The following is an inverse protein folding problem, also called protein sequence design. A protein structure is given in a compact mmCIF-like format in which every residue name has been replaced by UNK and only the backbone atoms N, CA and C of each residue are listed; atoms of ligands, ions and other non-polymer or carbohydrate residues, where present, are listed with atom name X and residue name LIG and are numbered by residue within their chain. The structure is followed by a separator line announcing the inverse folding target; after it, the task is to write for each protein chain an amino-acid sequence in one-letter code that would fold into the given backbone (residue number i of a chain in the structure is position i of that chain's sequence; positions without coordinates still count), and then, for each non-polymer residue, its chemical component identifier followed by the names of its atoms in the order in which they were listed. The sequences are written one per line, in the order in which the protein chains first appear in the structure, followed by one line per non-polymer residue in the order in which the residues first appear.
data_IF_104889609171
#
_entry.id   IF_104889609171
#
_cell.length_a   1.000
_cell.length_b   1.000
_cell.length_c   1.000
_cell.angle_alpha   90.00
_cell.angle_beta   90.00
_cell.angle_gamma   90.00
#
_symmetry.space_group_name_H-M   'P 1'
#
loop_
_entity.id
_entity.type
_entity.pdbx_description
1 polymer ?
#
# COMPACT_ATOMS: atom_id res chain seq x y z
N UNK A 1 36.61 -49.86 26.09
CA UNK A 1 35.43 -48.86 25.71
C UNK A 1 34.49 -49.72 24.61
N UNK A 2 33.21 -49.83 25.83
CA UNK A 2 32.36 -50.44 24.96
C UNK A 2 31.40 -50.08 23.83
N UNK A 3 31.44 -51.21 22.69
CA UNK A 3 30.72 -50.30 21.50
C UNK A 3 29.41 -49.68 22.02
N UNK A 4 28.65 -49.88 22.64
CA UNK A 4 27.18 -49.04 23.02
C UNK A 4 27.96 -47.90 23.75
N UNK A 5 28.87 -47.25 24.32
CA UNK A 5 29.28 -46.40 24.25
C UNK A 5 29.81 -45.16 23.46
N UNK A 6 30.75 -46.05 22.51
CA UNK A 6 30.57 -45.50 21.19
C UNK A 6 29.35 -44.92 20.76
N UNK A 7 28.61 -45.48 20.39
CA UNK A 7 27.33 -45.19 19.66
C UNK A 7 26.59 -44.27 19.94
N UNK A 8 26.22 -44.04 21.22
CA UNK A 8 25.85 -43.56 22.34
C UNK A 8 26.40 -41.59 21.99
N UNK A 9 27.72 -41.93 22.08
CA UNK A 9 28.59 -40.67 21.80
C UNK A 9 28.75 -39.81 20.40
N UNK A 10 28.39 -40.77 19.36
CA UNK A 10 27.81 -40.52 17.91
C UNK A 10 26.63 -39.88 18.14
N UNK A 11 25.65 -40.38 18.76
CA UNK A 11 24.39 -40.20 18.47
C UNK A 11 24.26 -38.59 19.00
N UNK A 12 24.83 -38.57 20.10
CA UNK A 12 24.94 -37.18 20.81
C UNK A 12 25.15 -35.91 20.73
N UNK A 13 26.40 -36.50 19.27
CA UNK A 13 27.06 -35.53 18.55
C UNK A 13 26.07 -34.69 17.20
N UNK A 14 25.17 -36.06 16.92
CA UNK A 14 24.93 -35.79 15.94
C UNK A 14 23.18 -34.71 16.25
N UNK A 15 23.14 -34.91 17.56
CA UNK A 15 21.96 -33.98 18.11
C UNK A 15 22.43 -32.29 18.51
N UNK A 16 23.41 -32.44 18.59
CA UNK A 16 23.65 -31.38 18.93
C UNK A 16 23.93 -29.76 17.00
N UNK A 17 24.17 -30.63 16.02
CA UNK A 17 24.42 -30.10 14.91
C UNK A 17 23.14 -29.13 14.34
N UNK A 18 22.38 -29.75 14.83
CA UNK A 18 20.71 -29.36 14.58
C UNK A 18 20.03 -27.83 14.79
N UNK A 19 21.19 -27.26 15.72
CA UNK A 19 20.80 -25.86 16.36
C UNK A 19 21.41 -24.73 15.84
N UNK A 20 21.36 -24.93 14.75
CA UNK A 20 21.98 -23.51 14.05
C UNK A 20 20.94 -23.14 12.65
N UNK A 21 19.34 -23.16 12.64
CA UNK A 21 18.80 -23.08 12.06
C UNK A 21 18.26 -21.40 12.52
N UNK A 22 18.93 -20.11 12.92
CA UNK A 22 18.35 -19.01 12.53
C UNK A 22 17.86 -18.67 11.48
N UNK A 23 16.82 -18.49 11.42
CA UNK A 23 16.62 -17.64 9.72
C UNK A 23 16.90 -16.35 10.32
N UNK A 24 17.78 -15.68 9.53
CA UNK A 24 17.95 -13.71 9.67
C UNK A 24 16.77 -14.07 9.67
N UNK A 25 16.19 -13.25 10.67
CA UNK A 25 15.07 -11.88 10.17
C UNK A 25 14.94 -10.71 9.53
N UNK A 26 14.77 -11.11 8.12
CA UNK A 26 14.94 -9.95 7.25
C UNK A 26 14.03 -8.70 7.70
N UNK A 27 14.87 -7.75 8.22
CA UNK A 27 13.94 -6.37 8.47
C UNK A 27 14.21 -6.02 7.21
N UNK A 28 12.19 -6.06 7.21
CA UNK A 28 11.71 -5.12 6.01
C UNK A 28 11.89 -3.91 6.39
N UNK A 29 12.91 -3.03 5.14
CA UNK A 29 12.43 -1.72 5.12
C UNK A 29 11.87 -1.00 5.51
N UNK A 30 11.53 -0.33 6.76
CA UNK A 30 10.64 0.55 7.42
C UNK A 30 10.18 1.20 6.32
N UNK A 31 8.98 1.66 5.90
CA UNK A 31 8.27 1.85 4.94
C UNK A 31 7.88 3.36 5.63
N UNK A 32 8.07 4.42 5.12
CA UNK A 32 7.69 5.58 5.69
C UNK A 32 6.62 6.22 5.30
N UNK A 33 5.65 6.55 5.83
CA UNK A 33 4.20 6.92 5.14
C UNK A 33 4.82 8.73 4.81
N UNK A 34 4.44 9.09 3.61
CA UNK A 34 4.22 10.53 3.04
C UNK A 34 2.67 11.06 3.51
N UNK A 35 1.95 9.73 3.73
CA UNK A 35 0.37 10.53 3.68
C UNK A 35 0.66 11.50 4.51
N UNK A 36 0.95 11.58 5.57
CA UNK A 36 1.16 12.20 7.13
C UNK A 36 2.03 13.97 6.30
N UNK A 37 1.33 15.19 6.99
CA UNK A 37 2.23 15.67 6.87
C UNK A 37 3.88 16.19 7.45
N UNK A 38 4.09 14.66 8.12
CA UNK A 38 5.28 15.01 9.34
C UNK A 38 5.13 13.36 8.85
N UNK A 39 6.36 12.67 7.91
CA UNK A 39 6.97 11.82 7.45
C UNK A 39 6.82 10.68 8.88
N UNK A 40 6.21 9.42 8.71
CA UNK A 40 6.03 8.48 10.25
C UNK A 40 6.36 7.08 9.90
N UNK A 41 6.65 6.22 10.43
CA UNK A 41 7.04 4.84 10.06
C UNK A 41 5.43 4.15 10.23
N UNK A 42 5.48 3.55 9.23
CA UNK A 42 4.04 2.94 9.44
C UNK A 42 3.06 2.62 10.59
N UNK A 43 4.74 1.75 11.22
CA UNK A 43 3.92 0.69 12.96
C UNK A 43 3.53 2.02 13.98
N UNK A 44 3.72 3.32 13.78
CA UNK A 44 3.53 4.31 14.50
C UNK A 44 1.94 5.20 14.26
N UNK A 45 1.50 5.28 13.25
CA UNK A 45 0.52 5.41 12.35
C UNK A 45 -0.43 4.38 13.37
N UNK A 46 -1.74 5.03 14.20
CA UNK A 46 -2.93 4.49 14.76
C UNK A 46 -4.17 4.60 13.67
N UNK A 47 -3.77 4.89 12.35
CA UNK A 47 -4.91 4.53 11.28
C UNK A 47 -5.19 3.86 10.38
N UNK A 48 -5.83 2.97 10.27
CA UNK A 48 -6.28 1.86 9.38
C UNK A 48 -5.56 2.81 7.72
N UNK A 49 -4.36 2.18 7.60
CA UNK A 49 -4.04 2.50 6.11
C UNK A 49 -2.93 1.34 5.83
N UNK A 50 -4.17 0.93 3.80
CA UNK A 50 -3.56 -0.32 3.35
C UNK A 50 -2.32 0.90 2.55
N UNK A 51 -1.24 0.02 1.74
CA UNK A 51 -0.29 0.02 1.01
C UNK A 51 -0.10 -0.72 0.00
N UNK A 52 -0.02 -0.46 -1.49
CA UNK A 52 -0.08 -1.10 -2.43
C UNK A 52 1.25 -1.27 -3.21
N UNK A 53 2.71 -1.91 -2.76
CA UNK A 53 3.60 -1.63 -3.00
C UNK A 53 4.61 -1.71 -4.39
N UNK A 54 5.51 -1.38 -4.67
CA UNK A 54 5.64 -1.62 -6.11
C UNK A 54 5.79 -3.35 -6.87
N UNK A 55 5.96 -3.91 -5.59
CA UNK A 55 5.95 -5.57 -5.77
C UNK A 55 4.45 -5.75 -6.46
N UNK A 56 3.45 -5.82 -5.52
CA UNK A 56 2.45 -5.61 -5.55
C UNK A 56 1.89 -5.17 -6.93
N UNK A 57 1.94 -3.88 -7.26
CA UNK A 57 2.13 -3.17 -8.78
C UNK A 57 2.36 -4.44 -10.06
N UNK A 58 4.05 -4.33 -9.57
CA UNK A 58 4.27 -5.36 -11.06
C UNK A 58 3.87 -6.78 -10.60
N UNK A 59 3.18 -7.29 -9.82
CA UNK A 59 2.93 -8.69 -9.53
C UNK A 59 0.99 -8.51 -10.47
N UNK A 60 0.50 -7.72 -10.13
CA UNK A 60 -1.32 -7.29 -10.25
C UNK A 60 -1.09 -7.67 -11.92
N UNK A 61 -2.16 -7.96 -12.18
CA UNK A 61 -2.74 -7.71 -13.75
C UNK A 61 -3.35 -6.31 -14.10
N UNK A 62 -2.92 -5.54 -12.98
CA UNK A 62 -3.80 -4.27 -12.93
C UNK A 62 -3.00 -3.30 -14.37
N UNK A 63 -3.62 -2.44 -15.51
CA UNK A 63 -3.41 -1.69 -16.59
C UNK A 63 -3.01 -0.21 -16.23
N UNK A 64 -4.30 -0.18 -15.33
CA UNK A 64 -3.77 2.18 -14.96
C UNK A 64 -4.45 1.53 -13.14
N UNK A 65 -3.75 3.07 -12.61
CA UNK A 65 -4.33 2.90 -11.22
C UNK A 65 -5.93 2.82 -10.98
N UNK A 66 -6.64 2.64 -11.42
CA UNK A 66 -8.50 2.24 -10.97
C UNK A 66 -8.20 1.06 -11.04
N UNK A 67 -7.51 0.49 -11.55
CA UNK A 67 -7.72 -1.18 -12.02
C UNK A 67 -6.79 -1.77 -10.55
N UNK A 68 -5.78 -1.09 -10.03
CA UNK A 68 -4.74 -1.10 -8.63
C UNK A 68 -6.00 -1.05 -7.60
N UNK A 69 -6.91 0.48 -7.49
CA UNK A 69 -7.55 0.78 -6.68
C UNK A 69 -8.63 -0.23 -6.50
N UNK A 70 -9.05 -0.77 -7.31
CA UNK A 70 -10.67 -1.60 -7.25
C UNK A 70 -10.01 -2.84 -6.85
N UNK A 71 -9.23 -3.48 -6.67
CA UNK A 71 -8.40 -4.70 -5.65
C UNK A 71 -8.88 -4.56 -4.16
N UNK A 72 -8.40 -3.34 -4.04
CA UNK A 72 -8.66 -3.05 -2.63
C UNK A 72 -9.77 -2.83 -1.64
N UNK A 73 -9.92 -3.67 -0.68
CA UNK A 73 -11.20 -4.02 0.01
C UNK A 73 -11.46 -2.32 0.64
N UNK A 74 -13.28 -1.92 0.31
CA UNK A 74 -13.69 -0.64 0.76
C UNK A 74 -12.99 0.51 0.00
N UNK A 75 -12.33 0.36 -1.16
CA UNK A 75 -12.73 1.53 -2.36
C UNK A 75 -13.54 0.57 -3.21
N UNK A 76 -13.99 1.96 -3.95
CA UNK A 76 -14.88 1.50 -4.93
C UNK A 76 -14.47 2.54 -5.86
N UNK A 77 -14.42 2.10 -7.38
CA UNK A 77 -14.24 2.93 -8.54
C UNK A 77 -15.29 2.51 -9.82
N UNK A 78 -15.60 3.75 -9.74
CA UNK A 78 -16.82 3.38 -10.54
C UNK A 78 -16.75 4.32 -11.92
N UNK A 79 -16.62 3.67 -13.01
CA UNK A 79 -16.19 3.81 -14.31
C UNK A 79 -17.54 3.88 -15.01
N UNK A 80 -17.59 5.12 -15.81
CA UNK A 80 -18.11 5.52 -17.08
C UNK A 80 -18.33 5.29 -18.55
N UNK A 81 -18.90 5.40 -19.14
CA UNK A 81 -18.05 4.67 -20.67
C UNK A 81 -16.87 3.94 -20.68
N UNK A 82 -16.59 3.55 -21.97
CA UNK A 82 -15.70 3.01 -22.55
C UNK A 82 -14.55 2.99 -22.41
N UNK A 83 -13.39 2.21 -22.21
CA UNK A 83 -11.78 2.60 -22.33
C UNK A 83 -11.48 3.38 -21.86
N UNK A 84 -11.88 4.00 -20.27
CA UNK A 84 -10.76 5.36 -19.29
C UNK A 84 -11.57 6.13 -19.61
N UNK A 85 -12.93 6.38 -20.05
CA UNK A 85 -13.54 7.37 -19.75
C UNK A 85 -13.93 8.29 -18.16
N UNK A 86 -14.79 8.55 -17.36
CA UNK A 86 -14.64 9.10 -16.05
C UNK A 86 -14.98 8.09 -14.80
N UNK A 87 -14.29 7.92 -13.69
CA UNK A 87 -14.01 7.18 -12.95
C UNK A 87 -14.16 7.85 -12.09
N UNK A 88 -14.96 7.69 -11.18
CA UNK A 88 -15.26 8.20 -9.76
C UNK A 88 -14.63 7.14 -8.43
N UNK A 89 -14.06 7.58 -7.27
CA UNK A 89 -13.58 6.89 -6.06
C UNK A 89 -14.65 7.15 -5.19
N UNK A 90 -14.39 5.92 -4.49
CA UNK A 90 -15.84 6.22 -3.39
C UNK A 90 -14.90 5.13 -2.49
N UNK A 91 -14.35 5.65 -1.18
CA UNK A 91 -14.25 4.94 0.03
C UNK A 91 -15.33 5.14 0.94
N UNK A 92 -15.40 3.45 1.68
CA UNK A 92 -16.63 3.32 2.48
C UNK A 92 -17.63 3.69 1.97
N UNK A 93 -18.27 3.59 1.10
CA UNK A 93 -19.76 4.24 0.91
C UNK A 93 -19.83 5.90 0.87
N UNK A 94 -18.60 6.27 0.93
CA UNK A 94 -18.71 7.87 0.95
C UNK A 94 -18.76 8.00 -0.43
N UNK A 95 -19.17 9.90 -0.40
CA UNK A 95 -19.53 10.35 -1.92
C UNK A 95 -17.72 10.14 -2.66
N UNK A 96 -17.87 10.96 -3.71
CA UNK A 96 -16.65 10.50 -4.71
C UNK A 96 -15.97 12.41 -4.30
N UNK A 97 -16.86 13.51 -4.01
CA UNK A 97 -16.16 14.44 -3.65
C UNK A 97 -15.81 14.80 -2.05
N UNK A 98 -15.72 13.15 -1.06
CA UNK A 98 -15.71 13.12 0.25
C UNK A 98 -13.97 12.21 0.18
N UNK A 99 -13.57 11.94 -1.11
CA UNK A 99 -12.70 11.00 -1.12
C UNK A 99 -11.52 11.97 -1.64
N UNK A 100 -10.38 11.77 -1.42
CA UNK A 100 -8.86 13.15 -1.64
C UNK A 100 -8.24 12.06 -2.45
N UNK A 101 -7.86 12.22 -3.82
CA UNK A 101 -6.68 11.92 -4.53
C UNK A 101 -5.61 12.77 -4.15
N UNK A 102 -4.13 12.34 -3.85
CA UNK A 102 -3.16 13.41 -4.06
C UNK A 102 -1.99 12.70 -4.58
N UNK A 103 -1.27 13.05 -5.39
CA UNK A 103 0.07 12.81 -6.33
C UNK A 103 1.36 13.42 -5.42
N UNK A 104 2.18 12.50 -5.29
CA UNK A 104 3.29 13.42 -3.97
C UNK A 104 3.27 14.09 -3.08
N UNK A 105 2.13 13.69 -2.60
CA UNK A 105 1.20 14.86 -1.80
C UNK A 105 0.39 16.09 -1.94
N UNK A 106 0.83 16.48 -3.61
CA UNK A 106 -0.56 17.34 -3.75
C UNK A 106 -1.41 16.83 -4.66
N UNK A 107 -2.63 17.92 -4.50
CA UNK A 107 -4.52 17.69 -4.12
C UNK A 107 -3.96 17.37 -5.39
N UNK A 108 -4.83 16.55 -6.32
CA UNK A 108 -5.39 16.28 -7.79
C UNK A 108 -7.22 16.71 -7.50
N UNK A 109 -7.47 17.50 -7.77
CA UNK A 109 -9.19 18.30 -7.58
C UNK A 109 -9.00 18.96 -8.99
N UNK A 110 -10.76 18.23 -9.34
CA UNK A 110 -11.40 18.87 -10.65
C UNK A 110 -12.35 19.91 -9.84
N UNK A 111 -11.83 21.52 -10.24
CA UNK A 111 -12.21 22.02 -9.47
C UNK A 111 -13.90 22.79 -10.00
N UNK A 112 -14.17 22.10 -11.77
CA UNK A 112 -15.57 22.17 -12.16
C UNK A 112 -16.76 21.05 -11.95
N UNK A 113 -15.92 19.72 -11.62
CA UNK A 113 -17.00 18.87 -11.16
C UNK A 113 -16.52 17.61 -10.26
N UNK A 114 -15.43 17.71 -9.96
CA UNK A 114 -14.74 16.65 -9.29
C UNK A 114 -15.23 15.52 -9.92
N UNK A 115 -15.59 15.29 -10.69
CA UNK A 115 -15.36 13.64 -11.74
C UNK A 115 -14.16 13.22 -12.35
N UNK A 116 -13.85 14.60 -12.28
CA UNK A 116 -11.94 13.98 -13.74
C UNK A 116 -10.45 14.15 -12.75
N UNK A 117 -11.14 13.58 -11.63
CA UNK A 117 -10.10 13.62 -10.37
C UNK A 117 -8.83 12.54 -10.45
N UNK A 118 -9.72 11.25 -11.22
CA UNK A 118 -9.19 9.89 -11.70
C UNK A 118 -8.14 9.81 -12.84
N UNK A 119 -8.60 10.88 -13.88
CA UNK A 119 -8.02 10.98 -15.12
C UNK A 119 -6.92 11.49 -15.57
N UNK A 120 -5.81 11.75 -14.11
CA UNK A 120 -4.63 11.85 -14.34
C UNK A 120 -3.66 10.21 -15.05
N UNK A 121 -3.34 10.87 -16.25
CA UNK A 121 -2.63 9.76 -16.83
C UNK A 121 -1.27 9.62 -16.49
N UNK A 122 -1.38 9.06 -15.18
CA UNK A 122 0.12 8.45 -14.17
C UNK A 122 0.08 7.02 -15.07
N UNK A 123 1.13 5.94 -15.56
CA UNK A 123 1.88 5.11 -15.92
C UNK A 123 2.09 4.34 -14.64
N UNK A 124 1.77 3.40 -14.55
CA UNK A 124 1.90 2.57 -13.71
C UNK A 124 3.22 2.08 -13.06
N UNK A 125 3.52 1.81 -14.05
CA UNK A 125 5.58 1.91 -13.91
C UNK A 125 5.92 2.89 -13.02
N UNK A 126 5.47 4.12 -13.49
CA UNK A 126 6.21 4.90 -12.33
C UNK A 126 5.93 5.11 -10.46
N UNK A 127 5.05 4.39 -10.52
CA UNK A 127 4.38 4.35 -9.12
C UNK A 127 5.83 3.48 -8.62
N UNK A 128 5.66 3.97 -7.67
CA UNK A 128 6.59 3.88 -6.21
C UNK A 128 5.69 2.65 -5.08
N UNK A 129 4.84 3.46 -4.49
CA UNK A 129 3.42 2.84 -3.81
C UNK A 129 2.13 3.45 -3.88
N UNK A 130 1.58 3.34 -3.52
CA UNK A 130 0.29 4.01 -3.23
C UNK A 130 -0.47 3.68 -1.73
N UNK A 131 -0.09 4.87 -0.93
CA UNK A 131 -1.24 5.20 0.14
C UNK A 131 -2.64 5.11 0.35
N UNK A 132 -2.82 4.37 1.58
CA UNK A 132 -4.56 4.94 0.88
C UNK A 132 -5.21 4.61 2.86
N UNK A 133 -5.49 6.03 3.25
CA UNK A 133 -5.96 6.01 4.16
C UNK A 133 -6.87 5.65 3.94
N UNK A 134 -8.05 4.54 5.22
CA UNK A 134 -9.78 4.72 5.03
C UNK A 134 -10.35 5.66 6.68
N UNK A 135 -10.91 6.50 6.56
CA UNK A 135 -11.31 7.15 7.80
C UNK A 135 -11.36 8.57 7.34
N UNK A 136 -11.41 9.40 8.17
CA UNK A 136 -11.79 11.18 8.59
C UNK A 136 -9.75 10.93 8.29
N UNK A 137 -9.59 11.62 7.12
CA UNK A 137 -8.12 12.61 7.28
C UNK A 137 -8.38 14.10 6.23
N UNK A 138 -9.38 14.83 6.53
CA UNK A 138 -9.72 15.98 6.53
C UNK A 138 -8.65 16.61 7.46
N UNK A 139 -8.70 16.53 9.18
CA UNK A 139 -7.24 17.07 9.80
C UNK A 139 -6.65 17.58 8.90
N UNK A 140 -6.32 16.35 8.48
CA UNK A 140 -4.32 16.28 7.51
C UNK A 140 -5.05 17.38 6.18
N UNK A 141 -5.50 16.46 5.59
CA UNK A 141 -5.24 16.97 3.92
C UNK A 141 -6.38 18.06 3.83
N UNK A 142 -7.14 18.33 4.66
CA UNK A 142 -8.28 19.19 4.33
C UNK A 142 -9.73 19.14 3.61
N UNK A 143 -9.99 19.92 2.92
CA UNK A 143 -11.34 19.77 2.15
C UNK A 143 -10.92 18.35 1.48
N UNK A 144 -12.55 17.61 1.41
CA UNK A 144 -12.38 16.34 0.50
C UNK A 144 -12.10 15.05 0.66
N UNK A 145 -11.24 14.98 2.05
CA UNK A 145 -10.53 14.00 2.95
C UNK A 145 -11.86 13.64 3.85
N UNK A 146 -13.23 13.76 3.76
CA UNK A 146 -13.74 13.01 4.49
C UNK A 146 -13.79 11.68 5.20
N UNK A 147 -13.80 10.49 3.68
CA UNK A 147 -14.02 9.37 3.92
C UNK A 147 -13.14 8.64 4.15
N UNK A 148 -11.66 9.17 3.44
CA UNK A 148 -10.82 8.76 3.01
C UNK A 148 -9.46 9.82 2.28
N UNK A 149 -8.26 9.20 2.20
CA UNK A 149 -7.30 9.99 1.31
C UNK A 149 -6.28 8.95 0.93
N UNK A 150 -6.10 8.82 -0.52
CA UNK A 150 -5.40 7.75 -1.30
C UNK A 150 -3.96 9.13 -2.01
N UNK A 151 -2.68 8.43 -1.47
CA UNK A 151 -1.55 9.16 -2.02
C UNK A 151 -0.97 8.18 -2.84
N UNK A 152 -0.79 8.93 -4.08
CA UNK A 152 0.17 7.71 -5.07
C UNK A 152 1.35 8.69 -5.18
N UNK A 153 2.50 7.62 -4.96
CA UNK A 153 3.76 8.32 -4.36
C UNK A 153 5.10 7.84 -5.88
N UNK A 154 5.56 8.61 -6.25
CA UNK A 154 6.05 8.29 -7.84
C UNK A 154 7.55 8.06 -7.31
N UNK A 155 8.16 7.01 -7.91
CA UNK A 155 9.18 6.63 -8.03
C UNK A 155 10.43 8.38 -8.40
N UNK A 156 11.42 7.89 -6.95
CA UNK A 156 11.86 9.40 -7.31
C UNK A 156 13.26 8.90 -8.27
N UNK A 157 13.54 9.75 -9.50
CA UNK A 157 14.90 9.82 -9.92
C UNK A 157 16.12 10.02 -9.19
#
# INVERSE_FOLDING_TARGET
MSLSKKINFVLVLCISLQSFSQDKVQELDSIVINSTRISMPFKKNSRTINIITAEDIKNSAATNVADLLQQVTGVDIRRRGTGGGQSDLYIRGGGFDQTLLLIDGIKMDDAQTGHHTMNAALPIEVIERIEIIKGPAARIFGQNAFTGAINIVTKKR
#
